data_IF_532749554477
#
_entry.id   IF_532749554477
#
_cell.length_a   1.000
_cell.length_b   1.000
_cell.length_c   1.000
_cell.angle_alpha   90.00
_cell.angle_beta   90.00
_cell.angle_gamma   90.00
#
_symmetry.space_group_name_H-M   'P 1'
#
loop_
_entity.id
_entity.type
_entity.pdbx_description
1 polymer ?
#
# COMPACT_ATOMS: atom_id res chain seq x y z
N UNK A 1 17.33 -3.20 13.88
CA UNK A 1 16.95 -1.91 13.26
C UNK A 1 15.21 -2.63 12.32
N UNK A 2 14.59 -1.12 12.14
CA UNK A 2 13.37 -1.06 11.44
C UNK A 2 13.65 -1.60 10.15
N UNK A 3 13.03 -2.37 9.42
CA UNK A 3 12.97 -2.78 7.91
C UNK A 3 11.28 -1.83 6.97
N UNK A 4 11.95 -1.28 6.14
CA UNK A 4 10.70 -0.98 5.10
C UNK A 4 10.60 -1.80 4.17
N UNK A 5 9.08 -1.60 3.66
CA UNK A 5 8.84 -1.90 2.12
C UNK A 5 7.76 -1.68 1.80
N UNK A 6 7.76 -0.73 0.46
CA UNK A 6 6.89 0.11 -0.12
C UNK A 6 6.64 -0.69 -1.25
N UNK A 7 4.87 -1.14 -1.45
CA UNK A 7 4.48 -1.78 -2.10
C UNK A 7 3.13 -0.83 -2.87
N UNK A 8 3.70 -1.73 -4.05
CA UNK A 8 2.50 -0.65 -5.14
C UNK A 8 1.39 -2.19 -5.56
N UNK A 9 0.35 -1.38 -5.00
CA UNK A 9 -0.83 -1.82 -5.54
C UNK A 9 -1.74 -0.85 -6.72
N UNK A 10 -2.06 -2.17 -7.87
CA UNK A 10 -2.40 -1.40 -8.64
C UNK A 10 -4.07 -1.34 -8.39
N UNK A 11 -4.67 -1.97 -8.26
CA UNK A 11 -6.27 -2.05 -7.88
C UNK A 11 -6.46 -2.23 -6.36
N UNK A 12 -7.66 -1.35 -6.14
CA UNK A 12 -7.75 -0.94 -4.74
C UNK A 12 -8.33 -1.97 -4.15
N UNK A 13 -9.14 -3.36 -4.62
CA UNK A 13 -9.80 -4.22 -4.61
C UNK A 13 -8.76 -5.42 -3.80
N UNK A 14 -7.17 -4.69 -4.30
CA UNK A 14 -6.71 -5.97 -3.60
C UNK A 14 -5.61 -5.85 -2.69
N UNK A 15 -5.94 -4.47 -2.19
CA UNK A 15 -5.40 -3.51 -1.05
C UNK A 15 -5.69 -4.44 0.12
N UNK A 16 -6.76 -4.86 0.68
CA UNK A 16 -6.99 -5.49 1.69
C UNK A 16 -6.25 -6.76 1.63
N UNK A 17 -6.15 -7.79 0.87
CA UNK A 17 -5.35 -9.18 0.54
C UNK A 17 -3.90 -9.01 0.91
N UNK A 18 -3.73 -7.60 0.14
CA UNK A 18 -1.78 -7.55 0.48
C UNK A 18 -1.54 -7.26 1.73
N UNK A 19 -2.22 -6.24 2.50
CA UNK A 19 -2.35 -5.75 4.21
C UNK A 19 -2.21 -7.44 4.94
N UNK A 20 -3.21 -7.83 4.74
CA UNK A 20 -3.27 -9.36 5.47
C UNK A 20 -2.23 -10.21 5.15
N UNK A 21 -1.77 -10.95 4.07
CA UNK A 21 -0.82 -10.97 3.48
C UNK A 21 0.94 -10.57 4.08
N UNK A 22 0.93 -9.04 4.60
CA UNK A 22 1.78 -8.45 5.38
C UNK A 22 2.27 -8.55 6.73
N UNK A 23 1.06 -8.92 7.13
CA UNK A 23 0.65 -8.63 8.46
C UNK A 23 0.80 -10.43 8.87
N UNK A 24 0.37 -11.17 8.14
CA UNK A 24 0.86 -12.25 8.61
C UNK A 24 2.44 -12.85 8.34
N UNK A 25 2.73 -12.38 7.31
CA UNK A 25 4.29 -12.66 7.04
C UNK A 25 5.17 -11.90 8.42
N UNK A 26 4.47 -11.03 9.61
CA UNK A 26 5.30 -10.35 10.73
C UNK A 26 5.35 -8.91 10.68
N UNK A 27 4.84 -7.93 9.08
CA UNK A 27 4.57 -6.58 9.21
C UNK A 27 3.71 -5.75 9.13
N UNK A 28 3.77 -4.54 9.54
CA UNK A 28 2.96 -3.79 10.23
C UNK A 28 2.74 -2.59 9.15
N UNK A 29 1.13 -2.58 8.71
CA UNK A 29 1.42 -1.02 8.32
C UNK A 29 1.62 0.06 8.93
N UNK A 30 2.65 0.72 8.38
CA UNK A 30 2.98 2.04 8.48
C UNK A 30 2.24 3.02 8.13
N UNK A 31 2.22 3.33 6.58
CA UNK A 31 1.03 4.33 6.13
C UNK A 31 0.47 3.42 4.59
N UNK A 32 -0.41 4.51 4.31
CA UNK A 32 -1.03 3.95 3.11
C UNK A 32 -1.32 5.51 2.04
N UNK A 33 -0.93 5.53 1.00
CA UNK A 33 -0.87 6.96 0.11
C UNK A 33 -1.39 6.26 -1.11
N UNK A 34 -2.24 7.36 -1.78
CA UNK A 34 -2.45 7.25 -2.99
C UNK A 34 -2.20 8.34 -4.32
N UNK A 35 -1.27 7.54 -5.13
CA UNK A 35 -1.35 8.75 -6.53
C UNK A 35 -2.18 8.78 -7.85
N UNK A 36 -2.84 9.36 -7.97
CA UNK A 36 -3.58 9.35 -9.24
C UNK A 36 -2.49 10.35 -10.01
N UNK A 37 -2.92 10.64 -11.21
CA UNK A 37 -2.83 11.17 -12.29
C UNK A 37 -3.98 11.46 -13.47
N UNK A 38 -4.19 12.94 -12.56
CA UNK A 38 -5.66 13.48 -13.31
C UNK A 38 -6.52 14.13 -12.62
N UNK A 39 -6.97 15.49 -13.25
CA UNK A 39 -7.64 15.98 -12.22
C UNK A 39 -9.38 15.92 -12.65
N UNK A 40 -9.67 16.01 -11.41
CA UNK A 40 -11.44 15.73 -11.29
C UNK A 40 -12.01 14.31 -11.73
N UNK A 41 -13.15 14.09 -12.28
CA UNK A 41 -13.54 12.49 -12.14
C UNK A 41 -12.62 11.43 -12.94
N UNK A 42 -11.94 12.14 -14.02
CA UNK A 42 -11.13 11.20 -14.74
C UNK A 42 -9.90 10.96 -14.28
N UNK A 43 -9.86 10.75 -13.10
CA UNK A 43 -8.61 10.12 -12.42
C UNK A 43 -8.94 8.33 -12.39
N UNK A 44 -8.78 8.29 -13.85
CA UNK A 44 -8.93 6.50 -14.33
C UNK A 44 -8.15 5.65 -13.76
N UNK A 45 -6.39 5.90 -13.39
CA UNK A 45 -5.50 5.36 -12.84
C UNK A 45 -4.93 6.02 -11.72
N UNK A 46 -5.80 5.36 -10.66
CA UNK A 46 -5.08 5.55 -8.92
C UNK A 46 -4.08 4.67 -8.86
N UNK A 47 -3.18 5.14 -7.98
CA UNK A 47 -2.06 4.24 -7.84
C UNK A 47 -2.03 3.94 -5.94
N UNK A 48 -1.70 2.57 -6.07
CA UNK A 48 -1.83 2.92 -3.87
C UNK A 48 -0.45 2.66 -3.33
N UNK A 49 -0.26 2.84 -2.43
CA UNK A 49 1.16 2.62 -2.25
C UNK A 49 1.35 2.27 -0.66
N UNK A 50 1.61 1.29 -0.18
CA UNK A 50 1.54 0.91 1.24
C UNK A 50 2.82 0.56 1.80
N UNK A 51 3.28 1.38 2.38
CA UNK A 51 4.58 1.21 3.18
C UNK A 51 4.13 0.44 4.84
N UNK A 52 5.09 -0.73 4.35
CA UNK A 52 5.05 -1.69 5.85
C UNK A 52 6.30 -1.73 6.23
N UNK A 53 6.31 -1.77 7.93
CA UNK A 53 7.48 -2.07 8.66
C UNK A 53 7.85 -3.61 9.43
N UNK A 54 8.83 -3.78 9.43
CA UNK A 54 9.15 -4.33 10.28
C UNK A 54 10.06 -4.79 11.53
N UNK A 55 10.60 -5.44 12.34
CA UNK A 55 11.35 -5.32 13.71
C UNK A 55 11.12 -4.29 14.68
N UNK A 56 11.14 -4.48 15.72
CA UNK A 56 10.63 -3.40 16.92
C UNK A 56 11.98 -2.00 16.65
#
# INVERSE_FOLDING_TARGET
>A
MKEYECVEVKHHKDISKIIEQYQRDGWSLNTYQTAGMGTGPMAYNVKHYLLFEKGK
#
